data_IF_708497281722
#
_entry.id   IF_708497281722
#
_cell.length_a   1.000
_cell.length_b   1.000
_cell.length_c   1.000
_cell.angle_alpha   90.00
_cell.angle_beta   90.00
_cell.angle_gamma   90.00
#
_symmetry.space_group_name_H-M   'P 1'
#
loop_
_entity.id
_entity.type
_entity.pdbx_description
1 polymer ?
#
# COMPACT_ATOMS: atom_id res chain seq x y z
N UNK A 1 30.42 1.51 27.69
CA UNK A 1 30.01 1.06 27.33
C UNK A 1 28.42 1.33 26.28
N UNK A 2 28.13 1.78 25.28
CA UNK A 2 27.19 2.33 24.64
C UNK A 2 26.31 0.97 23.95
N UNK A 3 24.88 0.73 24.39
CA UNK A 3 24.17 0.00 23.89
C UNK A 3 24.03 0.11 22.08
N UNK A 4 24.92 -1.42 21.77
CA UNK A 4 24.57 -1.28 20.23
C UNK A 4 23.15 -0.84 19.40
N UNK A 5 23.03 -0.16 18.51
CA UNK A 5 21.83 -1.03 17.55
C UNK A 5 21.83 -1.82 17.00
N UNK A 6 20.38 -2.79 16.94
CA UNK A 6 20.62 -3.75 16.16
C UNK A 6 20.64 -3.40 15.06
N UNK A 7 21.35 -3.95 13.96
CA UNK A 7 21.44 -3.85 12.36
C UNK A 7 20.28 -4.44 11.65
N UNK A 8 19.66 -4.26 11.51
CA UNK A 8 18.50 -4.25 10.45
C UNK A 8 19.36 -5.30 9.64
N UNK A 9 18.89 -6.67 9.64
CA UNK A 9 19.46 -7.95 8.76
C UNK A 9 19.41 -7.30 7.35
N UNK A 10 20.21 -8.02 6.47
CA UNK A 10 19.79 -9.11 5.17
C UNK A 10 19.36 -8.05 3.83
N UNK A 11 20.24 -7.96 2.68
CA UNK A 11 19.27 -7.68 1.59
C UNK A 11 18.50 -8.92 1.00
N UNK A 12 18.13 -9.54 1.61
CA UNK A 12 17.20 -10.37 0.86
C UNK A 12 16.35 -11.40 2.11
N UNK A 13 14.47 -10.64 1.82
CA UNK A 13 14.05 -11.82 2.78
C UNK A 13 13.55 -11.31 4.13
N UNK A 14 13.55 -10.18 4.46
CA UNK A 14 12.86 -9.49 5.23
C UNK A 14 11.07 -10.65 5.29
N UNK A 15 10.69 -11.60 5.83
CA UNK A 15 9.51 -11.74 5.47
C UNK A 15 8.10 -10.28 5.57
N UNK A 16 7.50 -10.44 4.54
CA UNK A 16 6.26 -9.30 4.83
C UNK A 16 5.80 -9.29 5.76
N UNK A 17 5.40 -8.23 6.98
CA UNK A 17 4.75 -8.52 7.83
C UNK A 17 3.20 -9.08 7.45
N UNK A 18 2.50 -10.14 7.63
CA UNK A 18 1.12 -10.46 8.04
C UNK A 18 0.34 -9.62 8.64
N UNK A 19 -0.43 -9.01 8.31
CA UNK A 19 -1.76 -7.74 9.11
C UNK A 19 -2.82 -8.42 8.60
N UNK A 20 -3.74 -8.58 9.49
CA UNK A 20 -5.55 -8.86 8.98
C UNK A 20 -6.52 -8.30 9.83
N UNK A 21 -7.07 -8.29 8.87
CA UNK A 21 -8.43 -7.00 9.55
C UNK A 21 -8.85 -7.38 10.28
N UNK A 22 -9.46 -7.62 11.51
CA UNK A 22 -10.84 -8.52 12.28
C UNK A 22 -11.62 -7.20 12.85
N UNK A 23 -11.60 -6.01 12.42
CA UNK A 23 -12.82 -4.75 12.68
C UNK A 23 -13.95 -5.17 12.06
N UNK A 24 -15.08 -3.89 11.80
CA UNK A 24 -16.40 -3.85 11.29
C UNK A 24 -16.31 -3.78 10.19
N UNK A 25 -17.13 -4.74 9.25
CA UNK A 25 -17.76 -4.75 8.01
C UNK A 25 -17.13 -3.25 7.57
N UNK A 26 -16.43 -2.67 6.61
CA UNK A 26 -16.39 -1.32 6.10
C UNK A 26 -15.43 -0.12 6.58
N UNK A 27 -14.52 -1.15 7.93
CA UNK A 27 -13.86 -0.28 8.56
C UNK A 27 -11.98 -0.62 7.24
N UNK A 28 -12.15 -1.43 6.96
CA UNK A 28 -10.61 -2.34 6.44
C UNK A 28 -10.20 -1.30 5.27
N UNK A 29 -10.93 -0.26 4.95
CA UNK A 29 -10.07 0.63 3.72
C UNK A 29 -9.18 1.71 4.41
N UNK A 30 -9.72 2.33 6.23
CA UNK A 30 -9.08 3.14 6.46
C UNK A 30 -7.93 2.04 7.48
N UNK A 31 -8.02 1.36 7.89
CA UNK A 31 -7.24 0.62 8.70
C UNK A 31 -6.33 0.07 7.69
N UNK A 32 -6.16 -0.11 6.74
CA UNK A 32 -5.49 -0.98 5.84
C UNK A 32 -3.93 0.46 5.18
N UNK A 33 -5.01 1.82 5.39
CA UNK A 33 -4.02 2.83 4.78
C UNK A 33 -3.08 3.22 6.46
N UNK A 34 -3.60 3.42 7.59
CA UNK A 34 -3.16 3.32 8.80
C UNK A 34 -2.22 2.63 8.88
N UNK A 35 -2.59 1.55 8.73
CA UNK A 35 -1.57 0.30 9.94
C UNK A 35 -0.98 -0.96 8.85
N UNK A 36 -1.35 -0.82 7.83
CA UNK A 36 -1.00 -2.27 6.74
C UNK A 36 -0.35 -1.64 4.96
N UNK A 37 0.00 -0.09 4.91
CA UNK A 37 0.37 0.01 3.87
C UNK A 37 2.47 -0.58 3.71
N UNK A 38 2.63 -0.94 4.94
CA UNK A 38 4.01 -1.98 4.85
C UNK A 38 4.10 -3.37 4.05
N UNK A 39 3.04 -3.94 4.09
CA UNK A 39 2.62 -4.83 3.45
C UNK A 39 2.63 -4.98 1.98
N UNK A 40 2.55 -3.68 1.63
CA UNK A 40 2.54 -3.77 -0.04
C UNK A 40 4.06 -3.84 -0.91
N UNK A 41 3.78 -4.41 -1.78
CA UNK A 41 5.38 -5.34 -2.60
C UNK A 41 5.70 -3.42 -3.27
N UNK A 42 6.97 -3.45 -2.88
CA UNK A 42 7.79 -1.87 -3.40
C UNK A 42 8.48 -3.39 -4.62
N UNK A 43 8.53 -3.33 -6.21
CA UNK A 43 9.39 -3.69 -7.17
C UNK A 43 9.71 -2.84 -7.48
N UNK A 44 10.34 -1.81 -7.22
CA UNK A 44 11.52 -0.61 -7.39
C UNK A 44 12.09 -1.19 -6.24
N UNK A 45 12.23 -1.35 -5.55
CA UNK A 45 13.25 -1.58 -4.11
C UNK A 45 13.62 -0.41 -3.98
N UNK A 46 12.71 0.66 -3.52
CA UNK A 46 13.08 2.14 -3.21
C UNK A 46 13.20 2.33 -1.75
N UNK A 47 12.77 1.34 -1.24
CA UNK A 47 13.39 1.18 0.50
C UNK A 47 12.23 2.30 0.92
N UNK A 48 11.57 2.98 0.32
CA UNK A 48 10.97 3.93 0.95
C UNK A 48 9.35 3.73 1.31
N UNK A 49 8.99 4.11 2.71
CA UNK A 49 7.42 3.73 2.89
C UNK A 49 6.07 4.22 1.65
N UNK A 50 5.70 3.39 1.69
CA UNK A 50 4.28 3.91 0.92
C UNK A 50 3.13 4.47 1.30
N UNK A 51 2.60 5.83 1.52
CA UNK A 51 1.95 6.82 1.95
C UNK A 51 0.81 6.66 1.57
N UNK A 52 -0.05 7.11 2.48
CA UNK A 52 -1.73 7.26 1.77
C UNK A 52 -1.64 8.48 0.87
N UNK A 53 -0.87 9.50 1.01
CA UNK A 53 -1.00 10.58 0.58
C UNK A 53 -0.12 10.23 -0.48
N UNK A 54 0.52 9.38 -0.86
CA UNK A 54 1.78 8.96 -1.74
C UNK A 54 1.05 9.56 -2.77
N UNK A 55 1.52 10.52 -4.34
CA UNK A 55 0.59 10.16 -5.77
C UNK A 55 1.75 8.93 -6.65
N UNK A 56 0.17 8.25 -7.17
CA UNK A 56 0.52 6.94 -7.90
C UNK A 56 0.60 7.50 -9.72
N UNK A 57 -0.01 8.25 -9.33
CA UNK A 57 -0.29 8.82 -11.22
C UNK A 57 -0.93 10.06 -11.09
N UNK A 58 -0.01 11.35 -11.95
CA UNK A 58 -0.44 12.70 -12.52
C UNK A 58 -0.90 12.71 -14.10
N UNK A 59 -1.86 13.27 -14.19
CA UNK A 59 -2.50 13.83 -15.79
C UNK A 59 -2.23 15.51 -15.25
N UNK A 60 -2.63 16.28 -16.77
CA UNK A 60 -3.07 17.22 -16.82
C UNK A 60 -5.08 17.85 -15.79
N UNK A 61 -5.54 16.40 -15.99
CA UNK A 61 -7.15 16.90 -14.72
C UNK A 61 -6.77 16.59 -13.18
N UNK A 62 -5.47 15.99 -12.96
CA UNK A 62 -5.37 15.72 -11.48
C UNK A 62 -4.27 14.48 -11.23
N UNK A 63 -4.15 14.24 -9.90
CA UNK A 63 -3.12 13.40 -8.97
C UNK A 63 -4.15 12.02 -8.80
N UNK A 64 -4.09 10.67 -8.57
CA UNK A 64 -4.50 9.68 -8.17
C UNK A 64 -3.34 9.54 -6.64
N UNK A 65 -3.68 9.52 -5.81
CA UNK A 65 -3.40 8.96 -4.51
C UNK A 65 -3.21 7.55 -3.70
N UNK A 66 -2.51 6.80 -3.73
CA UNK A 66 -2.49 5.87 -2.61
C UNK A 66 -4.11 5.08 -2.39
N UNK A 67 -4.10 6.65 -1.23
CA UNK A 67 -5.67 6.48 -0.90
C UNK A 67 -6.98 6.44 -1.48
N UNK A 68 -7.01 7.01 -2.35
CA UNK A 68 -8.14 7.30 -3.28
C UNK A 68 -8.24 5.97 -4.62
N UNK A 69 -7.34 4.88 -4.49
CA UNK A 69 -7.01 3.61 -4.83
C UNK A 69 -7.90 2.79 -4.15
N UNK A 70 -7.65 3.19 -2.72
CA UNK A 70 -8.01 1.80 -2.18
C UNK A 70 -9.39 1.70 -1.53
N UNK A 71 -9.97 3.09 -1.36
CA UNK A 71 -10.74 3.77 -1.04
C UNK A 71 -11.87 3.54 -2.01
N UNK A 72 -11.28 3.74 -3.34
CA UNK A 72 -12.53 3.00 -4.57
C UNK A 72 -12.82 1.89 -4.70
N UNK A 73 -10.96 0.80 -4.71
CA UNK A 73 -11.41 -0.60 -4.89
C UNK A 73 -12.03 -0.97 -3.50
N UNK A 74 -12.21 -0.75 -2.49
CA UNK A 74 -13.08 -1.19 -0.99
C UNK A 74 -14.74 -1.04 -1.28
N UNK A 75 -14.72 -0.03 -2.47
CA UNK A 75 -16.71 0.68 -2.28
C UNK A 75 -17.15 -0.97 -3.79
N UNK A 76 -16.13 -0.15 -5.35
CA UNK A 76 -16.28 -0.61 -6.30
C UNK A 76 -15.31 -1.96 -6.91
N UNK A 77 -14.41 -2.64 -6.16
CA UNK A 77 -13.58 -3.98 -6.97
C UNK A 77 -12.84 -2.69 -7.66
N UNK A 78 -11.91 -3.41 -8.92
CA UNK A 78 -11.16 -3.17 -9.86
C UNK A 78 -11.85 -2.29 -10.44
N UNK A 79 -13.50 -2.12 -10.72
CA UNK A 79 -14.16 -0.82 -11.39
C UNK A 79 -14.33 0.37 -11.41
N UNK A 80 -14.05 0.68 -9.59
CA UNK A 80 -13.68 1.73 -8.94
C UNK A 80 -12.49 2.32 -8.96
N UNK A 81 -11.33 1.28 -9.33
CA UNK A 81 -9.98 1.86 -9.88
C UNK A 81 -9.76 2.39 -11.33
N UNK A 82 -9.40 4.26 -11.34
CA UNK A 82 -9.26 4.52 -12.31
C UNK A 82 -8.40 4.44 -12.97
N UNK A 83 -8.62 4.40 -14.53
CA UNK A 83 -7.22 3.80 -15.45
C UNK A 83 -6.42 4.69 -14.99
N UNK A 84 -6.18 6.16 -14.78
CA UNK A 84 -5.15 6.78 -14.75
C UNK A 84 -4.14 5.86 -13.13
N UNK A 85 -5.18 5.43 -12.50
CA UNK A 85 -3.91 4.92 -11.30
C UNK A 85 -3.61 3.43 -11.74
N UNK A 86 -4.13 2.82 -12.75
CA UNK A 86 -3.52 1.46 -13.88
C UNK A 86 -2.17 1.83 -14.59
N UNK A 87 -1.78 2.62 -14.95
CA UNK A 87 -0.68 3.08 -15.60
C UNK A 87 0.28 3.45 -14.73
N UNK A 88 -0.09 3.03 -13.21
CA UNK A 88 1.21 3.18 -11.93
C UNK A 88 1.40 1.16 -11.35
N UNK A 89 2.93 0.94 -11.80
CA UNK A 89 2.27 -0.68 -11.99
C UNK A 89 2.46 -1.44 -10.04
N UNK A 90 2.38 0.06 -8.70
CA UNK A 90 2.40 -0.45 -7.56
C UNK A 90 0.65 -0.55 -7.34
N UNK A 91 -0.11 0.00 -8.03
CA UNK A 91 -2.18 -0.04 -8.01
C UNK A 91 -2.02 -1.23 -7.90
N UNK A 92 -1.51 -2.74 -8.54
CA UNK A 92 -1.72 -3.97 -8.59
C UNK A 92 -1.13 -4.41 -7.15
N UNK A 93 -0.19 -4.35 -6.41
CA UNK A 93 0.44 -4.50 -5.44
C UNK A 93 -0.16 -4.43 -4.27
N UNK A 94 -0.63 -2.59 -4.35
CA UNK A 94 -1.98 -2.26 -3.44
C UNK A 94 -2.76 -3.10 -3.39
N UNK A 95 -3.89 -3.73 -4.46
CA UNK A 95 -5.12 -4.64 -4.53
C UNK A 95 -4.39 -5.92 -3.93
N UNK A 96 -3.66 -6.25 -3.89
CA UNK A 96 -2.90 -7.82 -3.57
C UNK A 96 -2.31 -7.64 -2.14
N UNK A 97 -2.11 -6.67 -1.74
CA UNK A 97 -1.87 -6.32 -0.47
C UNK A 97 -3.04 -6.17 0.77
N UNK A 98 -4.17 -5.28 -0.08
CA UNK A 98 -5.44 -5.36 0.55
C UNK A 98 -6.54 -6.36 0.70
N UNK A 99 -6.33 -7.53 -0.33
CA UNK A 99 -6.91 -8.67 0.00
C UNK A 99 -6.30 -9.78 0.29
N UNK A 100 -4.94 -9.29 0.39
CA UNK A 100 -4.76 -10.54 1.90
C UNK A 100 -4.23 -10.36 3.36
N UNK A 101 -5.03 -8.93 3.41
CA UNK A 101 -5.27 -8.39 4.24
C UNK A 101 -6.70 -8.90 5.33
#
# INVERSE_FOLDING_TARGET
PAPTKPKTGGLFGAKKPKKTYEGEPGGKAEWFLEEALDTVYDPHGTGKPIKAAMILARSSDGNVRVRDVIRSYAVEGEDGVSELAWTSPITKYLIEAYDAC
#
